data_IF_383603207288
#
_entry.id   IF_383603207288
#
_cell.length_a   1.000
_cell.length_b   1.000
_cell.length_c   1.000
_cell.angle_alpha   90.00
_cell.angle_beta   90.00
_cell.angle_gamma   90.00
#
_symmetry.space_group_name_H-M   'P 1'
#
loop_
_entity.id
_entity.type
_entity.pdbx_description
1 polymer ?
#
# COMPACT_ATOMS: atom_id res chain seq x y z
N UNK A 1 19.64 -19.85 9.27
CA UNK A 1 19.42 -18.72 9.55
C UNK A 1 20.67 -18.32 9.69
N UNK A 2 21.69 -16.89 8.67
CA UNK A 2 22.57 -15.93 9.45
C UNK A 2 21.61 -14.74 9.40
N UNK A 3 21.77 -14.38 10.80
CA UNK A 3 20.96 -13.05 11.18
C UNK A 3 21.39 -12.13 11.13
N UNK A 4 22.71 -11.87 10.64
CA UNK A 4 23.69 -10.63 10.02
C UNK A 4 23.37 -10.18 8.55
N UNK A 5 22.86 -11.21 7.98
CA UNK A 5 22.57 -11.32 6.66
C UNK A 5 20.98 -10.95 6.12
N UNK A 6 20.55 -10.29 5.21
CA UNK A 6 18.67 -10.28 5.44
C UNK A 6 18.68 -11.69 3.97
N UNK A 7 17.31 -11.92 4.17
CA UNK A 7 17.02 -13.26 3.20
C UNK A 7 17.42 -12.84 2.06
N UNK A 8 17.98 -13.34 0.74
CA UNK A 8 17.86 -12.52 -0.75
C UNK A 8 16.43 -12.32 -1.17
N UNK A 9 15.98 -11.11 -1.80
CA UNK A 9 14.95 -11.61 -2.74
C UNK A 9 14.88 -12.20 -3.75
N UNK A 10 13.52 -13.10 -4.58
CA UNK A 10 13.68 -13.52 -5.58
C UNK A 10 13.48 -12.58 -6.73
N UNK A 11 14.45 -12.60 -7.62
CA UNK A 11 14.25 -11.66 -8.72
C UNK A 11 14.38 -11.99 -10.25
N UNK A 12 13.46 -12.30 -11.48
CA UNK A 12 13.86 -12.45 -12.15
C UNK A 12 15.31 -12.77 -13.05
N UNK A 13 15.62 -13.91 -14.00
CA UNK A 13 17.34 -13.88 -14.32
C UNK A 13 16.93 -12.74 -15.39
N UNK A 14 18.45 -12.28 -15.11
CA UNK A 14 18.96 -11.12 -16.18
C UNK A 14 18.27 -11.19 -17.69
N UNK A 15 18.64 -12.01 -18.24
CA UNK A 15 18.07 -12.46 -19.56
C UNK A 15 16.63 -12.59 -19.83
N UNK A 16 15.87 -13.01 -19.16
CA UNK A 16 14.10 -13.04 -19.28
C UNK A 16 14.04 -11.68 -18.52
N UNK A 17 14.21 -10.88 -18.33
CA UNK A 17 13.58 -9.76 -17.75
C UNK A 17 13.72 -8.74 -19.11
N UNK A 18 14.69 -8.88 -19.43
CA UNK A 18 15.10 -8.31 -20.43
C UNK A 18 14.21 -8.28 -21.85
N UNK A 19 13.40 -9.17 -21.90
CA UNK A 19 12.31 -9.50 -22.90
C UNK A 19 10.41 -9.19 -22.57
N UNK A 20 10.97 -8.75 -20.94
CA UNK A 20 9.12 -8.17 -21.08
C UNK A 20 9.74 -7.09 -20.11
N UNK A 21 8.21 -6.54 -19.43
CA UNK A 21 8.15 -6.10 -18.49
C UNK A 21 7.32 -6.21 -17.14
N UNK A 22 7.49 -7.40 -16.84
CA UNK A 22 7.12 -7.86 -15.90
C UNK A 22 7.70 -7.66 -14.67
N UNK A 23 7.21 -7.68 -13.00
CA UNK A 23 7.87 -6.83 -11.91
C UNK A 23 9.22 -7.48 -11.83
N UNK A 24 9.71 -7.19 -11.86
CA UNK A 24 11.67 -8.14 -11.73
C UNK A 24 12.31 -8.37 -10.25
N UNK A 25 11.73 -7.62 -9.38
CA UNK A 25 11.87 -8.34 -8.37
C UNK A 25 10.22 -9.13 -7.55
N UNK A 26 10.49 -9.99 -7.63
CA UNK A 26 9.47 -11.20 -7.18
C UNK A 26 8.27 -11.43 -5.96
N UNK A 27 9.72 -10.73 -4.53
CA UNK A 27 9.11 -10.46 -3.45
C UNK A 27 9.76 -11.65 -2.77
N UNK A 28 9.29 -11.95 -1.27
CA UNK A 28 9.17 -13.36 -0.23
C UNK A 28 8.39 -14.38 -0.50
N UNK A 29 8.41 -15.25 -0.78
CA UNK A 29 7.50 -16.47 -0.38
C UNK A 29 6.48 -16.00 1.26
N UNK A 30 5.94 -17.33 1.82
CA UNK A 30 5.72 -17.16 3.16
C UNK A 30 6.68 -17.63 3.66
N UNK A 31 8.16 -18.95 3.31
CA UNK A 31 8.93 -19.55 4.45
C UNK A 31 10.38 -18.05 4.55
N UNK A 32 10.51 -17.46 3.36
CA UNK A 32 11.11 -16.27 3.35
C UNK A 32 10.86 -15.32 4.04
N UNK A 33 9.64 -14.93 4.17
CA UNK A 33 9.19 -13.77 4.98
C UNK A 33 9.23 -14.00 6.36
N UNK A 34 8.90 -15.27 7.29
CA UNK A 34 8.60 -15.49 8.02
C UNK A 34 10.42 -15.80 8.75
N UNK A 35 11.34 -16.14 7.85
CA UNK A 35 12.88 -15.96 7.95
C UNK A 35 13.34 -14.50 8.23
N UNK A 36 13.17 -13.56 7.18
CA UNK A 36 13.42 -12.80 7.61
C UNK A 36 13.02 -11.97 8.50
N UNK A 37 11.81 -12.13 8.61
CA UNK A 37 11.10 -11.50 9.89
C UNK A 37 11.60 -11.86 11.41
N UNK A 38 12.20 -13.36 11.21
CA UNK A 38 12.99 -13.96 12.60
C UNK A 38 13.86 -13.22 12.80
N UNK A 39 14.30 -12.17 11.82
CA UNK A 39 15.72 -11.42 12.44
C UNK A 39 15.45 -10.17 13.15
N UNK A 40 14.07 -9.91 13.23
CA UNK A 40 13.87 -8.55 14.04
C UNK A 40 14.22 -9.11 15.69
N UNK A 41 14.44 -8.15 15.95
CA UNK A 41 14.71 -8.43 17.52
C UNK A 41 13.47 -7.40 18.97
N UNK A 42 12.53 -6.62 18.57
CA UNK A 42 11.52 -6.13 18.85
C UNK A 42 11.97 -5.40 19.63
N UNK A 43 12.43 -4.49 19.36
CA UNK A 43 13.30 -3.55 20.26
C UNK A 43 12.04 -2.35 20.91
N UNK A 44 12.47 -2.50 22.29
CA UNK A 44 11.18 -1.78 23.13
C UNK A 44 11.20 0.15 22.73
N UNK A 45 12.19 0.28 21.93
CA UNK A 45 12.50 2.41 21.35
C UNK A 45 12.80 1.93 20.00
N UNK A 46 11.90 1.57 19.16
CA UNK A 46 11.92 0.83 17.74
C UNK A 46 12.71 2.19 17.01
N UNK A 47 13.95 2.63 15.96
CA UNK A 47 14.29 3.57 15.87
C UNK A 47 13.42 3.60 14.36
N UNK A 48 13.33 2.54 13.61
CA UNK A 48 12.37 2.08 12.48
C UNK A 48 11.23 2.59 12.66
N UNK A 49 10.46 2.91 13.41
CA UNK A 49 9.00 3.87 13.75
C UNK A 49 9.76 4.84 13.23
N UNK A 50 10.18 5.34 13.95
CA UNK A 50 10.69 6.78 13.59
C UNK A 50 11.35 7.28 12.39
N UNK A 51 11.75 6.20 11.32
CA UNK A 51 12.15 6.42 10.48
C UNK A 51 10.92 6.47 9.07
N UNK A 52 10.29 6.28 10.17
CA UNK A 52 8.87 5.85 9.22
C UNK A 52 7.81 6.99 8.94
N UNK A 53 7.70 7.81 7.86
CA UNK A 53 7.15 9.10 7.77
C UNK A 53 5.54 9.11 8.06
N UNK A 54 4.93 7.63 8.15
CA UNK A 54 3.37 7.55 8.67
C UNK A 54 3.12 6.43 10.02
N UNK A 55 4.92 6.54 10.77
CA UNK A 55 4.70 5.65 11.87
C UNK A 55 4.26 4.38 12.43
N UNK A 56 4.61 3.25 11.15
CA UNK A 56 4.02 2.24 11.06
C UNK A 56 4.54 1.40 12.41
N UNK A 57 3.58 0.70 13.07
CA UNK A 57 4.29 -0.10 14.40
C UNK A 57 5.01 -1.38 14.11
N UNK A 58 6.01 -1.11 13.36
CA UNK A 58 7.31 -2.26 12.60
C UNK A 58 7.36 -3.35 13.45
N UNK A 59 8.21 -3.13 14.34
CA UNK A 59 8.22 -4.57 15.30
C UNK A 59 6.93 -5.34 15.81
N UNK A 60 5.43 -4.58 15.79
CA UNK A 60 4.65 -5.43 15.63
C UNK A 60 3.78 -6.14 14.47
N UNK A 61 3.75 -5.34 13.21
CA UNK A 61 3.25 -6.64 12.38
C UNK A 61 4.71 -7.58 11.83
N UNK A 62 5.91 -6.91 12.18
CA UNK A 62 6.51 -8.10 11.80
C UNK A 62 7.30 -9.31 12.70
N UNK A 63 6.25 -8.81 14.46
CA UNK A 63 6.07 -10.42 14.93
C UNK A 63 4.75 -11.06 14.49
N UNK A 64 3.91 -10.68 13.94
CA UNK A 64 2.40 -10.65 13.24
C UNK A 64 3.11 -12.04 12.28
N UNK A 65 4.09 -11.59 10.95
CA UNK A 65 4.74 -12.18 10.02
C UNK A 65 5.61 -12.87 10.60
N UNK A 66 6.18 -13.16 11.57
CA UNK A 66 7.02 -14.20 12.02
C UNK A 66 6.15 -15.27 12.53
N UNK A 67 5.19 -14.83 12.74
CA UNK A 67 4.23 -15.81 13.56
C UNK A 67 3.41 -16.30 12.47
N UNK A 68 3.62 -16.15 11.16
CA UNK A 68 2.73 -16.75 10.08
C UNK A 68 1.47 -16.08 10.30
N UNK A 69 0.82 -15.18 10.82
CA UNK A 69 -0.18 -14.17 10.80
C UNK A 69 -0.22 -13.35 10.49
N UNK A 70 -0.53 -13.77 9.04
CA UNK A 70 -0.15 -12.37 7.88
C UNK A 70 -1.34 -11.21 8.18
N UNK A 71 -2.82 -12.13 7.99
CA UNK A 71 -4.01 -11.30 8.63
C UNK A 71 -3.50 -10.18 9.56
N UNK A 72 -3.78 -10.65 10.60
CA UNK A 72 -3.26 -9.54 11.69
C UNK A 72 -1.98 -8.83 11.28
N UNK A 73 -0.91 -8.83 11.29
CA UNK A 73 0.08 -8.25 10.14
C UNK A 73 -0.44 -7.16 9.32
N UNK A 74 -1.29 -7.25 8.64
CA UNK A 74 -1.73 -6.41 7.24
C UNK A 74 -2.69 -5.57 8.44
N UNK A 75 -3.74 -5.58 9.32
CA UNK A 75 -3.97 -5.01 10.24
C UNK A 75 -3.56 -4.00 11.04
N UNK A 76 -2.11 -4.51 11.36
CA UNK A 76 -1.22 -3.82 11.78
C UNK A 76 -0.52 -2.60 11.22
N UNK A 77 -0.25 -2.99 9.61
CA UNK A 77 0.07 -1.85 8.74
C UNK A 77 -1.03 -1.25 8.30
N UNK A 78 -2.24 -1.60 8.25
CA UNK A 78 -3.14 -0.67 7.56
C UNK A 78 -3.70 0.42 8.61
N UNK A 79 -3.41 0.42 10.02
CA UNK A 79 -3.97 1.52 11.22
C UNK A 79 -3.05 2.40 10.09
N UNK A 80 -2.00 2.50 9.86
CA UNK A 80 -0.66 3.79 9.97
C UNK A 80 -0.88 4.28 8.35
N UNK A 81 -0.86 2.88 7.50
CA UNK A 81 -0.72 2.96 5.70
C UNK A 81 -1.84 2.81 5.46
N UNK A 82 -2.21 3.37 4.43
CA UNK A 82 -3.32 3.37 3.44
C UNK A 82 -3.07 2.73 2.16
N UNK A 83 -1.21 2.69 1.66
CA UNK A 83 -0.76 1.89 0.74
C UNK A 83 0.20 1.56 1.07
N UNK A 84 0.22 -0.15 1.48
CA UNK A 84 1.17 -0.62 2.19
C UNK A 84 1.86 -1.48 0.80
N UNK A 85 0.84 -1.55 0.06
CA UNK A 85 1.83 -2.77 -1.64
C UNK A 85 3.06 -1.49 -1.85
N UNK A 86 1.99 -0.34 -2.15
CA UNK A 86 2.96 0.78 -2.82
C UNK A 86 3.76 1.04 -1.92
N UNK A 87 3.90 1.24 -1.12
CA UNK A 87 5.08 2.10 -0.10
C UNK A 87 6.24 0.78 0.44
N UNK A 88 5.70 -0.52 0.17
CA UNK A 88 6.89 -1.28 0.31
C UNK A 88 7.56 -1.49 -1.16
N UNK A 89 7.16 -0.68 -2.02
CA UNK A 89 8.10 -0.93 -3.45
C UNK A 89 8.71 0.35 -3.89
N UNK A 90 8.16 1.55 -3.46
CA UNK A 90 8.72 2.65 -3.71
C UNK A 90 9.12 3.80 -2.33
N UNK A 91 9.04 3.26 -1.85
CA UNK A 91 9.47 3.81 -0.17
C UNK A 91 11.45 3.80 -0.16
N UNK A 92 12.00 4.69 0.02
CA UNK A 92 13.25 4.84 -0.10
C UNK A 92 13.71 4.79 1.38
N UNK A 93 13.25 2.64 1.71
CA UNK A 93 13.18 2.33 2.87
C UNK A 93 14.73 2.30 3.57
N UNK A 94 15.69 2.79 2.90
CA UNK A 94 16.90 2.23 3.39
C UNK A 94 17.65 3.53 3.96
N UNK A 95 16.71 4.54 3.42
CA UNK A 95 16.98 6.03 4.64
C UNK A 95 16.20 6.44 5.46
N UNK A 96 15.61 5.48 5.00
CA UNK A 96 13.67 5.37 6.37
C UNK A 96 13.98 4.62 7.51
N UNK A 97 12.89 3.68 7.41
CA UNK A 97 12.82 2.84 8.39
C UNK A 97 13.76 1.68 8.14
N UNK A 98 14.40 0.99 7.72
CA UNK A 98 15.50 0.42 7.58
C UNK A 98 16.95 1.00 8.14
N UNK A 99 17.34 2.01 7.53
CA UNK A 99 18.36 2.58 7.68
C UNK A 99 18.59 3.04 9.15
N UNK A 100 17.09 3.05 9.88
CA UNK A 100 17.55 3.44 11.12
C UNK A 100 16.94 1.95 11.76
N UNK A 101 17.03 0.53 11.54
CA UNK A 101 17.45 -0.64 11.97
C UNK A 101 18.43 -0.54 12.49
N UNK A 102 18.52 -1.34 14.38
CA UNK A 102 19.44 -1.71 15.00
C UNK A 102 20.37 -2.81 14.42
N UNK A 103 19.79 -3.77 13.71
CA UNK A 103 20.44 -4.58 12.91
C UNK A 103 21.54 -4.52 11.85
N UNK A 104 21.82 -3.19 11.59
CA UNK A 104 22.40 -2.20 10.48
C UNK A 104 23.43 -1.66 11.13
N UNK A 105 23.47 -1.93 12.31
CA UNK A 105 24.59 -1.46 13.01
C UNK A 105 25.96 -2.45 12.88
N UNK A 106 25.82 -3.91 12.85
CA UNK A 106 26.81 -5.08 12.95
C UNK A 106 26.62 -5.86 11.99
N UNK A 107 25.05 -5.61 11.05
CA UNK A 107 24.98 -6.44 9.91
C UNK A 107 24.26 -5.85 8.58
N UNK A 108 23.32 -6.07 8.07
CA UNK A 108 21.94 -5.36 7.25
C UNK A 108 21.18 -5.78 7.96
N UNK A 109 20.63 -4.18 7.72
CA UNK A 109 19.03 -4.42 8.60
C UNK A 109 18.00 -5.30 7.89
N UNK A 110 16.76 -5.55 8.87
CA UNK A 110 15.80 -6.17 8.14
C UNK A 110 15.22 -5.80 7.48
N UNK A 111 14.82 -6.53 6.31
CA UNK A 111 14.32 -6.02 4.79
C UNK A 111 12.81 -5.27 5.18
N UNK A 112 12.71 -4.34 5.81
CA UNK A 112 11.24 -4.04 6.45
C UNK A 112 10.50 -3.60 5.38
N UNK A 113 10.99 -3.01 4.25
CA UNK A 113 9.89 -2.95 2.48
C UNK A 113 9.50 -3.80 2.20
N UNK A 114 10.39 -4.89 2.18
CA UNK A 114 9.61 -5.91 1.30
C UNK A 114 9.10 -7.03 2.80
N UNK A 115 9.09 -7.02 3.22
CA UNK A 115 7.97 -7.85 4.48
C UNK A 115 6.80 -6.62 4.43
N UNK A 116 6.63 -5.22 4.18
CA UNK A 116 5.26 -4.77 4.30
C UNK A 116 5.19 -5.08 2.88
N UNK A 117 5.66 -5.21 1.38
CA UNK A 117 4.98 -5.46 0.44
C UNK A 117 4.64 -6.81 0.27
N UNK A 118 5.44 -8.08 0.97
CA UNK A 118 4.98 -9.11 0.82
C UNK A 118 3.17 -9.72 1.78
N UNK A 119 2.86 -8.44 2.89
CA UNK A 119 2.11 -8.80 3.84
C UNK A 119 0.71 -7.97 3.06
N UNK A 120 1.37 -6.77 2.35
CA UNK A 120 0.10 -6.49 1.33
C UNK A 120 -0.21 -7.10 0.24
N UNK A 121 0.45 -7.50 -0.14
CA UNK A 121 0.54 -8.70 -1.45
C UNK A 121 -0.29 -9.97 -1.34
N UNK A 122 0.09 -10.35 0.17
CA UNK A 122 -1.23 -11.50 0.71
C UNK A 122 -2.10 -11.20 0.52
N UNK A 123 -2.28 -9.91 1.62
CA UNK A 123 -3.82 -9.86 1.92
C UNK A 123 -4.55 -9.36 0.70
N UNK A 124 -4.09 -8.94 -0.47
CA UNK A 124 -4.58 -8.59 -1.48
C UNK A 124 -5.05 -9.71 -2.52
N UNK A 125 -4.80 -11.07 -2.18
CA UNK A 125 -4.36 -12.05 -2.88
C UNK A 125 -5.41 -12.62 -2.11
N UNK A 126 -5.79 -13.06 -1.05
CA UNK A 126 -6.74 -13.36 0.04
C UNK A 126 -8.09 -12.17 0.26
N UNK A 127 -7.78 -11.07 -0.34
CA UNK A 127 -9.31 -10.59 -0.08
C UNK A 127 -9.23 -10.04 0.79
N UNK A 128 -8.20 -10.00 1.56
CA UNK A 128 -8.35 -9.60 3.07
C UNK A 128 -8.55 -7.24 2.72
N UNK A 129 -9.32 -7.33 3.35
CA UNK A 129 -9.38 -5.35 3.70
C UNK A 129 -8.76 -4.92 5.02
N UNK A 130 -9.22 -3.78 5.70
CA UNK A 130 -8.10 -3.17 6.50
C UNK A 130 -9.79 -3.19 7.29
N UNK A 131 -9.52 -2.83 8.82
CA UNK A 131 -10.90 -2.80 9.45
C UNK A 131 -11.71 -1.47 8.78
N UNK A 132 -13.21 -1.49 8.70
CA UNK A 132 -14.24 -0.99 8.56
C UNK A 132 -14.30 0.07 9.97
N UNK A 133 -14.88 1.19 9.62
CA UNK A 133 -15.78 1.78 10.66
C UNK A 133 -16.83 0.99 11.68
N UNK A 134 -16.74 0.67 12.83
CA UNK A 134 -17.49 0.40 14.04
C UNK A 134 -18.80 1.54 14.11
N UNK A 135 -18.90 2.71 13.36
CA UNK A 135 -19.94 3.45 13.65
C UNK A 135 -20.00 4.48 12.33
N UNK A 136 -21.18 4.57 11.97
CA UNK A 136 -21.46 5.64 10.87
C UNK A 136 -21.91 6.73 11.02
N UNK A 137 -21.24 8.09 10.58
CA UNK A 137 -21.16 9.47 10.91
C UNK A 137 -22.23 10.58 10.38
N UNK A 138 -22.64 9.75 9.88
CA UNK A 138 -23.55 10.40 8.67
C UNK A 138 -23.66 11.45 7.73
N UNK A 139 -21.89 11.68 7.88
CA UNK A 139 -21.63 13.13 6.84
C UNK A 139 -21.26 12.54 5.49
N UNK A 140 -21.15 13.53 4.49
CA UNK A 140 -20.88 13.14 2.87
C UNK A 140 -19.49 13.64 2.84
N UNK A 141 -18.40 13.42 2.43
CA UNK A 141 -17.24 14.31 2.06
C UNK A 141 -16.35 13.81 0.41
N UNK A 142 -16.39 15.03 -0.32
CA UNK A 142 -15.94 15.18 -1.25
C UNK A 142 -14.31 14.90 -1.21
N UNK A 143 -13.74 13.73 -2.08
CA UNK A 143 -12.02 14.23 -2.24
C UNK A 143 -12.07 14.62 -3.57
N UNK A 144 -11.19 15.45 -3.89
CA UNK A 144 -10.97 16.07 -5.21
C UNK A 144 -9.20 15.20 -5.70
N UNK A 145 -9.63 14.56 -6.75
CA UNK A 145 -8.04 13.61 -7.12
C UNK A 145 -8.38 12.61 -6.49
N UNK A 146 -8.12 11.61 -7.32
CA UNK A 146 -7.80 10.25 -6.67
C UNK A 146 -6.13 9.39 -6.94
N UNK A 147 -5.33 10.45 -6.60
CA UNK A 147 -3.92 10.19 -6.70
C UNK A 147 -3.56 9.85 -5.22
N UNK A 148 -2.14 9.31 -4.78
CA UNK A 148 -2.13 8.57 -3.45
C UNK A 148 -2.44 9.43 -2.14
N UNK A 149 -2.25 10.91 -2.36
CA UNK A 149 -2.76 11.49 -0.86
C UNK A 149 -4.23 11.55 -1.52
N UNK A 150 -5.02 11.19 -2.42
CA UNK A 150 -6.78 11.64 -2.24
C UNK A 150 -7.43 10.37 -1.91
N UNK A 151 -6.30 8.92 -2.27
CA UNK A 151 -6.94 7.55 -1.79
C UNK A 151 -6.87 7.81 -0.90
N UNK A 152 -5.46 7.91 0.09
CA UNK A 152 -5.39 7.79 1.38
C UNK A 152 -6.17 8.51 2.18
N UNK A 153 -6.10 9.70 2.08
CA UNK A 153 -7.34 10.59 2.61
C UNK A 153 -8.79 10.34 2.30
N UNK A 154 -8.86 9.62 1.40
CA UNK A 154 -10.89 9.31 1.28
C UNK A 154 -10.70 7.34 2.38
N UNK A 155 -9.50 6.55 1.81
CA UNK A 155 -9.61 5.66 2.33
C UNK A 155 -9.60 5.91 4.48
N UNK A 156 -8.84 6.86 4.87
CA UNK A 156 -8.83 7.30 6.10
C UNK A 156 -10.21 7.64 6.93
N UNK A 157 -10.42 8.81 5.92
CA UNK A 157 -12.11 9.10 6.70
C UNK A 157 -13.27 7.89 6.32
N UNK A 158 -13.00 7.13 5.48
CA UNK A 158 -14.08 5.68 5.37
C UNK A 158 -13.74 5.25 6.41
N UNK A 159 -12.86 4.83 7.41
CA UNK A 159 -12.67 3.86 7.70
C UNK A 159 -13.07 4.78 9.60
N UNK A 160 -12.71 5.85 9.62
CA UNK A 160 -13.52 7.10 10.46
C UNK A 160 -15.24 7.11 9.96
N UNK A 161 -15.96 6.54 9.53
CA UNK A 161 -16.80 6.28 9.15
C UNK A 161 -17.68 7.01 8.46
N UNK A 162 -17.33 8.31 7.76
CA UNK A 162 -17.93 9.03 6.71
C UNK A 162 -18.22 8.32 5.22
N UNK A 163 -19.19 8.63 4.41
CA UNK A 163 -19.56 8.84 3.37
C UNK A 163 -18.71 9.36 2.53
N UNK A 164 -17.32 8.68 1.75
CA UNK A 164 -17.10 9.10 1.05
C UNK A 164 -17.17 9.15 -0.85
N UNK A 165 -16.86 10.16 -1.52
CA UNK A 165 -17.09 10.26 -2.84
C UNK A 165 -15.90 10.78 -3.29
N UNK A 166 -15.38 10.02 -4.22
CA UNK A 166 -13.74 10.43 -4.81
C UNK A 166 -14.05 11.12 -6.06
N UNK A 167 -13.71 12.03 -6.60
CA UNK A 167 -14.07 12.98 -7.81
C UNK A 167 -12.72 12.80 -9.12
N UNK A 168 -12.86 12.55 -10.10
CA UNK A 168 -11.48 12.40 -10.70
C UNK A 168 -11.26 12.89 -12.15
N UNK A 169 -10.64 13.72 -12.61
CA UNK A 169 -10.70 14.31 -13.73
C UNK A 169 -10.24 13.94 -15.04
N UNK A 170 -9.13 12.63 -14.43
CA UNK A 170 -8.54 11.33 -15.72
C UNK A 170 -10.07 10.23 -15.93
N UNK A 171 -9.39 9.74 -17.10
CA UNK A 171 -10.06 8.38 -17.27
C UNK A 171 -9.98 7.58 -16.38
N UNK A 172 -8.80 7.17 -15.96
CA UNK A 172 -8.65 6.09 -14.44
C UNK A 172 -8.18 6.63 -13.14
N UNK A 173 -9.09 6.09 -12.22
CA UNK A 173 -8.55 6.82 -10.99
C UNK A 173 -6.99 6.06 -10.51
N UNK A 174 -6.17 6.66 -9.71
CA UNK A 174 -5.29 6.25 -8.88
C UNK A 174 -3.89 7.52 -9.60
N UNK A 175 -3.96 8.34 -10.19
CA UNK A 175 -3.22 9.52 -10.96
C UNK A 175 -1.87 8.88 -10.88
N UNK A 176 -0.51 9.29 -10.44
CA UNK A 176 0.95 8.68 -10.55
C UNK A 176 0.93 7.19 -10.52
N UNK A 177 0.35 6.57 -9.95
CA UNK A 177 0.33 5.28 -9.36
C UNK A 177 -0.19 4.17 -10.48
N UNK A 178 -0.90 5.04 -11.32
CA UNK A 178 -1.24 4.32 -13.08
C UNK A 178 -0.33 4.79 -14.35
N UNK A 179 -0.15 6.34 -13.87
CA UNK A 179 0.36 6.73 -14.90
C UNK A 179 1.68 6.96 -15.45
N UNK A 180 2.72 7.02 -13.83
CA UNK A 180 4.06 7.18 -13.27
C UNK A 180 4.95 6.28 -13.01
N UNK A 181 4.33 5.14 -12.07
CA UNK A 181 5.15 3.75 -11.12
C UNK A 181 4.93 2.54 -12.22
N UNK A 182 4.59 2.83 -13.58
CA UNK A 182 4.61 1.70 -14.28
C UNK A 182 3.18 0.96 -14.62
N UNK A 183 2.74 0.25 -15.54
CA UNK A 183 1.77 -0.28 -16.12
C UNK A 183 1.29 -1.61 -15.21
N UNK A 184 2.37 -2.47 -14.61
CA UNK A 184 2.02 -4.17 -14.47
C UNK A 184 1.42 -3.89 -13.32
N UNK A 185 1.89 -3.14 -11.97
CA UNK A 185 1.66 -3.72 -10.82
C UNK A 185 0.73 -3.04 -9.53
N UNK A 186 0.30 -2.28 -10.25
CA UNK A 186 -0.56 -1.05 -9.11
C UNK A 186 -1.98 -1.48 -9.77
N UNK A 187 -2.36 -2.31 -9.72
CA UNK A 187 -4.24 -2.15 -9.99
C UNK A 187 -4.37 -1.91 -8.57
N UNK A 188 -4.56 -0.47 -8.77
CA UNK A 188 -6.27 -0.30 -8.14
C UNK A 188 -7.45 -1.42 -8.28
N UNK A 189 -7.42 -2.79 -7.95
CA UNK A 189 -8.30 -3.31 -8.85
C UNK A 189 -9.99 -2.98 -8.18
N UNK A 190 -10.70 -2.70 -9.67
CA UNK A 190 -11.88 -3.05 -9.39
C UNK A 190 -12.79 -3.27 -8.35
N UNK A 191 -12.50 -4.08 -7.40
CA UNK A 191 -12.91 -4.86 -6.58
C UNK A 191 -12.66 -3.90 -5.29
N UNK A 192 -11.50 -3.14 -4.76
CA UNK A 192 -11.52 -2.43 -3.51
C UNK A 192 -12.42 -1.25 -3.63
N UNK A 193 -12.77 -0.61 -4.84
CA UNK A 193 -13.60 0.61 -4.87
C UNK A 193 -14.50 0.33 -6.09
N UNK A 194 -15.74 0.70 -5.61
CA UNK A 194 -17.25 0.36 -6.67
C UNK A 194 -16.64 1.58 -7.60
N UNK A 195 -16.56 1.47 -8.45
CA UNK A 195 -16.85 2.18 -10.09
C UNK A 195 -18.49 2.58 -10.41
N UNK A 196 -19.07 3.77 -9.95
CA UNK A 196 -20.30 3.68 -10.59
C UNK A 196 -20.18 4.86 -11.53
N UNK A 197 -20.02 4.89 -12.88
CA UNK A 197 -20.28 5.95 -14.27
C UNK A 197 -21.81 5.97 -14.14
N UNK A 198 -21.87 6.99 -12.72
CA UNK A 198 -23.04 7.81 -13.07
C UNK A 198 -22.73 9.17 -12.13
N UNK A 199 -22.84 9.98 -12.66
CA UNK A 199 -23.50 11.95 -12.98
C UNK A 199 -22.70 12.66 -13.24
N UNK A 200 -23.46 13.01 -14.18
CA UNK A 200 -23.04 14.35 -15.11
C UNK A 200 -24.53 15.27 -14.22
N UNK A 201 -23.36 16.41 -13.33
CA UNK A 201 -24.31 17.49 -12.99
C UNK A 201 -24.45 18.33 -14.37
N UNK A 202 -25.44 18.57 -14.68
CA UNK A 202 -25.71 19.81 -15.67
C UNK A 202 -25.57 21.02 -15.12
N UNK A 203 -24.66 21.65 -15.61
CA UNK A 203 -24.13 23.23 -15.20
C UNK A 203 -22.19 22.81 -15.07
N UNK A 204 -21.59 21.98 -15.05
CA UNK A 204 -20.04 21.61 -15.01
C UNK A 204 -19.36 21.47 -15.98
N UNK A 205 -20.17 21.43 -17.80
CA UNK A 205 -19.84 21.40 -18.88
C UNK A 205 -19.82 22.44 -19.85
N UNK A 206 -18.49 23.39 -20.40
CA UNK A 206 -18.22 24.22 -21.29
C UNK A 206 -18.51 22.97 -22.82
N UNK A 207 -18.85 23.20 -23.56
CA UNK A 207 -19.28 22.00 -24.72
C UNK A 207 -18.08 22.48 -26.24
N UNK A 208 -17.08 23.71 -25.71
CA UNK A 208 -16.07 24.21 -26.84
C UNK A 208 -14.63 23.81 -26.44
N UNK A 209 -14.18 22.96 -25.60
CA UNK A 209 -13.12 22.93 -25.36
C UNK A 209 -12.59 21.31 -25.03
N UNK A 210 -12.55 20.93 -25.89
CA UNK A 210 -11.64 19.42 -25.93
C UNK A 210 -12.49 18.23 -25.51
N UNK A 211 -12.68 17.43 -26.18
CA UNK A 211 -13.30 15.64 -25.68
C UNK A 211 -12.26 15.36 -24.48
N UNK A 212 -12.48 15.73 -23.24
CA UNK A 212 -12.24 15.31 -21.86
C UNK A 212 -12.85 14.06 -21.72
N UNK A 213 -12.53 12.75 -21.66
CA UNK A 213 -13.37 12.06 -20.83
C UNK A 213 -14.39 12.56 -19.73
N UNK A 214 -15.74 11.72 -19.34
CA UNK A 214 -16.39 12.11 -18.57
C UNK A 214 -15.40 11.53 -16.92
N UNK A 215 -15.96 13.05 -16.07
CA UNK A 215 -14.99 12.78 -14.98
C UNK A 215 -15.20 11.11 -13.68
N UNK A 216 -14.42 10.20 -13.82
CA UNK A 216 -14.40 9.06 -13.07
C UNK A 216 -14.67 9.57 -11.55
N UNK A 217 -16.01 9.07 -10.83
CA UNK A 217 -16.52 8.99 -9.55
C UNK A 217 -16.44 7.43 -9.09
N UNK A 218 -15.14 8.14 -8.12
CA UNK A 218 -14.85 6.69 -7.19
C UNK A 218 -15.98 6.83 -5.53
N UNK A 219 -17.02 6.04 -5.25
CA UNK A 219 -18.07 5.74 -4.47
C UNK A 219 -17.30 4.95 -3.42
N UNK A 220 -16.73 5.21 -2.26
CA UNK A 220 -16.36 3.87 -1.28
C UNK A 220 -17.29 3.51 -0.66
N UNK A 221 -18.12 2.39 -1.02
CA UNK A 221 -18.87 1.99 0.36
C UNK A 221 -19.32 1.91 1.80
N UNK A 222 -19.60 1.78 2.44
CA UNK A 222 -19.42 1.43 4.11
C UNK A 222 -20.37 0.36 3.80
N UNK A 223 -19.48 -1.07 4.14
CA UNK A 223 -20.02 -1.94 4.93
C UNK A 223 -20.14 -1.57 6.11
#
# INVERSE_FOLDING_TARGET
MDVLKKVPVREQDAKVRATNFEEVCLGYNMEEAMEEASRCIGCKNAQCIKGCPVAIDIPGFIEKVKGGDIEAAYQVISKSSALPAVCGRVCPQESQCEGKCIRGIKGEPVSIGKLERFTADWARENGIVPEGAKEKRGKKIAVIGSGPAGLTCAGDLARMGYEVTIFEALHEAGGVLVYGIGQGHFFVRKHEFHFSRSFRPEGWYRPEERAVSPPVILIIPHE
#
